data_IF_165752121658
#
_entry.id   IF_165752121658
#
_cell.length_a   1.000
_cell.length_b   1.000
_cell.length_c   1.000
_cell.angle_alpha   90.00
_cell.angle_beta   90.00
_cell.angle_gamma   90.00
#
_symmetry.space_group_name_H-M   'P 1'
#
loop_
_entity.id
_entity.type
_entity.pdbx_description
1 polymer ?
#
# COMPACT_ATOMS: atom_id res chain seq x y z
N UNK A 1 -3.05 -6.59 25.31
CA UNK A 1 -4.29 -5.59 24.53
C UNK A 1 -3.61 -6.45 22.93
N UNK A 2 -4.31 -6.70 22.32
CA UNK A 2 -3.99 -6.74 20.37
C UNK A 2 -5.10 -5.85 19.81
N UNK A 3 -4.79 -5.79 18.18
CA UNK A 3 -5.74 -5.12 17.30
C UNK A 3 -5.98 -5.81 16.75
N UNK A 4 -7.01 -5.86 15.54
CA UNK A 4 -7.53 -6.62 14.60
C UNK A 4 -6.86 -6.19 13.21
N UNK A 5 -6.59 -6.82 12.52
CA UNK A 5 -6.17 -6.71 11.15
C UNK A 5 -6.79 -5.66 10.04
N UNK A 6 -8.17 -5.71 10.74
CA UNK A 6 -9.56 -4.38 9.78
C UNK A 6 -8.72 -2.75 10.80
N UNK A 7 -8.10 -3.01 11.79
CA UNK A 7 -7.97 -2.05 12.97
C UNK A 7 -6.30 -1.29 12.17
N UNK A 8 -5.48 -2.09 11.77
CA UNK A 8 -4.46 -2.31 11.23
C UNK A 8 -4.88 -1.72 9.84
N UNK A 9 -5.69 -2.37 9.13
CA UNK A 9 -5.71 -1.59 7.65
C UNK A 9 -6.45 -0.46 7.39
N UNK A 10 -7.44 0.20 8.32
CA UNK A 10 -8.02 1.69 8.32
C UNK A 10 -6.86 2.39 8.75
N UNK A 11 -5.64 1.99 9.75
CA UNK A 11 -4.87 3.51 9.79
C UNK A 11 -3.38 3.60 8.69
N UNK A 12 -3.72 2.09 8.01
CA UNK A 12 -2.97 2.31 6.65
C UNK A 12 -3.58 3.30 5.29
N UNK A 13 -5.03 3.30 5.50
CA UNK A 13 -5.50 3.92 4.32
C UNK A 13 -5.75 5.65 4.89
N UNK A 14 -5.62 5.81 6.37
CA UNK A 14 -5.26 7.19 6.67
C UNK A 14 -3.56 7.69 6.66
N UNK A 15 -2.67 6.81 6.59
CA UNK A 15 -1.28 7.04 6.28
C UNK A 15 -0.99 7.16 5.11
N UNK A 16 -1.63 6.28 4.18
CA UNK A 16 -1.68 6.38 2.56
C UNK A 16 -2.16 7.85 2.10
N UNK A 17 -3.37 8.17 2.62
CA UNK A 17 -4.27 9.60 2.52
C UNK A 17 -3.10 10.67 2.88
N UNK A 18 -2.57 10.35 3.45
CA UNK A 18 -1.80 11.39 4.61
C UNK A 18 -0.79 11.81 3.63
N UNK A 19 0.39 10.55 3.06
CA UNK A 19 1.31 10.84 1.75
C UNK A 19 0.74 11.36 0.73
N UNK A 20 -0.16 11.57 0.34
CA UNK A 20 -0.64 11.61 -1.15
C UNK A 20 -1.16 13.10 -1.34
N UNK A 21 -0.92 13.72 0.32
CA UNK A 21 -1.04 15.20 0.18
C UNK A 21 0.47 16.06 0.85
N UNK A 22 1.47 14.95 0.52
CA UNK A 22 3.11 16.01 0.67
C UNK A 22 3.20 16.19 -0.71
N UNK A 23 4.27 16.96 -1.23
CA UNK A 23 4.66 17.26 -2.28
C UNK A 23 5.97 16.66 -2.50
N UNK A 24 5.87 15.91 -2.17
CA UNK A 24 7.08 14.58 -2.53
C UNK A 24 6.83 14.09 -4.34
N UNK A 25 7.82 13.65 -4.96
CA UNK A 25 7.74 13.03 -5.97
C UNK A 25 8.13 11.55 -5.86
N UNK A 26 8.96 10.92 -5.29
CA UNK A 26 9.16 9.99 -4.63
C UNK A 26 9.67 9.33 -3.28
N UNK A 27 8.42 8.41 -2.99
CA UNK A 27 8.94 7.87 -1.25
C UNK A 27 9.04 6.86 -1.43
N UNK A 28 9.48 6.27 -0.40
CA UNK A 28 10.06 4.61 0.26
C UNK A 28 9.16 4.82 2.00
N UNK A 29 8.57 3.49 1.61
CA UNK A 29 8.35 3.25 2.92
C UNK A 29 8.87 1.79 3.26
N UNK A 30 9.26 2.09 4.41
CA UNK A 30 9.90 0.54 4.99
C UNK A 30 9.23 -0.05 6.02
N UNK A 31 8.64 -0.83 5.56
CA UNK A 31 7.84 -1.98 6.98
C UNK A 31 7.83 -3.33 7.32
N UNK A 32 6.74 -3.97 7.88
CA UNK A 32 6.69 -5.19 8.15
C UNK A 32 5.55 -5.73 6.88
N UNK A 33 5.19 -7.12 6.49
CA UNK A 33 4.32 -7.87 5.62
C UNK A 33 2.84 -8.08 6.04
N UNK A 34 2.11 -7.11 7.36
CA UNK A 34 0.81 -6.62 7.69
C UNK A 34 0.50 -5.56 7.00
N UNK A 35 1.18 -4.57 6.96
CA UNK A 35 1.59 -3.15 6.14
C UNK A 35 1.55 -3.36 5.01
N UNK A 36 2.52 -3.94 4.35
CA UNK A 36 2.32 -4.59 2.75
C UNK A 36 0.92 -4.77 2.65
N UNK A 37 0.81 -5.85 2.78
CA UNK A 37 -0.49 -7.11 2.47
C UNK A 37 -1.91 -5.33 2.54
N UNK A 38 -1.91 -4.98 3.81
CA UNK A 38 -2.85 -3.63 3.64
C UNK A 38 -2.74 -2.73 2.66
N UNK A 39 -1.71 -2.30 2.45
CA UNK A 39 -1.69 -1.10 1.41
C UNK A 39 -1.80 -1.67 0.19
N UNK A 40 -1.14 -2.52 -0.64
CA UNK A 40 -1.90 -3.16 -1.83
C UNK A 40 -3.03 -3.79 -1.78
N UNK A 41 -3.81 -4.05 -0.61
CA UNK A 41 -4.96 -4.03 -0.69
C UNK A 41 -6.64 -2.74 -1.08
N UNK A 42 -5.93 -1.53 -0.65
CA UNK A 42 -5.82 -0.60 -0.80
C UNK A 42 -5.85 -0.09 -1.90
N UNK A 43 -4.58 -0.04 -2.20
CA UNK A 43 -3.68 0.54 -3.48
C UNK A 43 -4.55 -0.11 -4.82
N UNK A 44 -4.89 -1.67 -4.36
CA UNK A 44 -5.27 -2.60 -5.67
C UNK A 44 -6.69 -2.77 -5.39
N UNK A 45 -7.45 -2.31 -4.39
CA UNK A 45 -8.94 -2.54 -4.42
C UNK A 45 -8.89 -3.98 -4.11
N UNK A 46 -7.90 -4.95 -3.54
CA UNK A 46 -7.82 -6.58 -3.49
C UNK A 46 -8.70 -6.20 -2.16
N UNK A 47 -10.01 -6.98 -1.92
CA UNK A 47 -10.58 -7.33 -0.55
C UNK A 47 -9.42 -8.07 0.63
N UNK A 48 -9.97 -7.07 1.45
CA UNK A 48 -8.98 -7.62 2.76
C UNK A 48 -8.65 -8.78 3.21
N UNK A 49 -9.75 -9.81 2.93
CA UNK A 49 -9.23 -11.22 3.45
C UNK A 49 -8.50 -11.76 2.49
N UNK A 50 -8.72 -11.63 1.02
CA UNK A 50 -7.79 -11.29 0.02
C UNK A 50 -6.05 -11.67 -0.32
N UNK A 51 -6.23 -10.35 0.57
CA UNK A 51 -4.75 -9.66 1.12
C UNK A 51 -3.64 -10.31 1.46
N UNK A 52 -4.37 -11.52 1.96
CA UNK A 52 -3.49 -12.35 3.29
C UNK A 52 -3.14 -13.76 2.22
N UNK A 53 -3.49 -13.79 1.44
CA UNK A 53 -3.21 -14.82 0.33
C UNK A 53 -1.73 -14.10 -0.73
N UNK A 54 -1.46 -12.86 -0.63
CA UNK A 54 -0.30 -12.08 -0.97
C UNK A 54 0.97 -12.93 -0.06
N UNK A 55 1.91 -13.09 -0.60
CA UNK A 55 3.37 -13.43 -0.47
C UNK A 55 4.01 -12.46 -0.52
N UNK A 56 5.11 -12.11 0.36
CA UNK A 56 6.10 -11.16 0.29
C UNK A 56 7.79 -11.75 0.99
N UNK A 57 8.64 -11.64 0.18
CA UNK A 57 9.76 -12.10 0.59
C UNK A 57 10.11 -10.76 1.50
N UNK A 58 11.13 -11.59 2.54
CA UNK A 58 12.27 -10.92 3.34
C UNK A 58 13.37 -9.83 2.43
N UNK A 59 13.02 -8.33 2.92
CA UNK A 59 13.49 -7.73 1.53
C UNK A 59 13.28 -7.11 0.27
N UNK A 60 12.53 -7.40 0.34
CA UNK A 60 11.91 -7.52 -1.08
C UNK A 60 10.90 -6.22 -1.29
N UNK A 61 11.09 -6.08 -2.92
CA UNK A 61 10.59 -4.49 -2.79
C UNK A 61 9.46 -4.56 -3.70
N UNK A 62 8.24 -3.58 -3.75
CA UNK A 62 7.08 -3.38 -4.17
C UNK A 62 7.28 -2.24 -4.75
N UNK A 63 7.56 -1.67 -6.22
CA UNK A 63 7.36 -0.28 -6.78
C UNK A 63 5.88 -0.19 -7.47
N UNK A 64 5.21 1.14 -7.71
CA UNK A 64 4.26 1.29 -8.38
C UNK A 64 4.72 2.59 -8.47
N UNK A 65 3.89 3.67 -9.02
CA UNK A 65 3.45 4.93 -9.80
C UNK A 65 2.16 5.14 -9.59
N UNK A 66 2.22 6.31 -8.58
CA UNK A 66 0.66 7.32 -8.74
C UNK A 66 0.79 8.00 -9.54
N UNK A 67 -0.25 8.57 -10.47
CA UNK A 67 -0.58 9.33 -11.44
C UNK A 67 -1.80 9.83 -11.08
N UNK A 68 -1.98 11.04 -11.79
CA UNK A 68 -2.67 11.85 -11.01
C UNK A 68 -2.84 13.22 -12.12
N UNK A 69 -4.29 13.45 -13.07
CA UNK A 69 -4.18 14.12 -14.17
C UNK A 69 -5.73 15.03 -14.52
N UNK A 70 -5.77 16.48 -14.26
CA UNK A 70 -6.97 16.69 -14.66
C UNK A 70 -8.31 15.96 -13.89
N UNK A 71 -7.96 15.63 -12.42
CA UNK A 71 -9.04 14.96 -11.71
C UNK A 71 -9.06 13.52 -11.79
N UNK A 72 -8.14 13.12 -12.94
CA UNK A 72 -8.31 11.36 -12.82
C UNK A 72 -7.32 11.09 -12.12
N UNK A 73 -7.37 9.70 -11.33
CA UNK A 73 -6.13 9.65 -10.84
C UNK A 73 -5.66 7.57 -10.85
N UNK A 74 -4.55 6.99 -10.85
CA UNK A 74 -4.57 5.78 -11.61
C UNK A 74 -3.12 5.56 -11.21
N UNK A 75 -3.14 3.84 -11.01
CA UNK A 75 -1.78 3.17 -10.34
C UNK A 75 -1.55 2.23 -11.21
N UNK A 76 -0.05 2.56 -11.73
CA UNK A 76 0.55 1.43 -12.66
C UNK A 76 1.85 1.00 -11.62
N UNK A 77 2.46 -0.54 -11.89
CA UNK A 77 2.73 -1.57 -11.01
C UNK A 77 4.22 -1.38 -12.02
N UNK A 78 5.22 -1.27 -11.14
CA UNK A 78 6.56 -1.82 -11.87
C UNK A 78 6.81 -2.90 -11.84
N UNK A 79 7.30 -3.09 -10.15
CA UNK A 79 7.04 -4.61 -10.22
C UNK A 79 6.53 -5.06 -8.70
N UNK A 80 6.14 -6.53 -8.31
CA UNK A 80 6.39 -6.43 -6.92
C UNK A 80 6.83 -7.81 -6.41
N UNK A 81 7.51 -7.98 -5.15
CA UNK A 81 8.37 -8.98 -5.01
C UNK A 81 9.19 -9.04 -5.36
N UNK A 82 10.58 -8.28 -5.64
CA UNK A 82 11.29 -7.69 -6.17
C UNK A 82 12.62 -7.77 -5.21
#
# INVERSE_FOLDING_TARGET
NGESFQTLFNRCQDFWNDILTKPYQTIIIVTHLGVIRALLAHILEIPLKKSLCIQNDYGAINKFKYHTHENQTWITIDYLNR
#
